data_IF_353993907494
#
_entry.id   IF_353993907494
#
_cell.length_a   1.000
_cell.length_b   1.000
_cell.length_c   1.000
_cell.angle_alpha   90.00
_cell.angle_beta   90.00
_cell.angle_gamma   90.00
#
_symmetry.space_group_name_H-M   'P 1'
#
loop_
_entity.id
_entity.type
_entity.pdbx_description
1 polymer ?
#
# COMPACT_ATOMS: atom_id res chain seq x y z
N UNK A 1 9.49 -17.03 -46.93
CA UNK A 1 9.72 -15.55 -46.30
C UNK A 1 8.75 -14.78 -45.46
N UNK A 2 7.55 -15.39 -45.41
CA UNK A 2 6.54 -14.45 -44.34
C UNK A 2 6.59 -15.64 -43.27
N UNK A 3 6.33 -16.56 -43.55
CA UNK A 3 6.45 -17.61 -42.49
C UNK A 3 7.77 -17.61 -41.24
N UNK A 4 9.39 -17.35 -42.59
CA UNK A 4 10.64 -16.86 -41.72
C UNK A 4 10.14 -15.80 -40.78
N UNK A 5 9.68 -14.68 -40.83
CA UNK A 5 9.17 -13.41 -40.47
C UNK A 5 8.70 -13.57 -38.88
N UNK A 6 7.45 -14.23 -39.45
CA UNK A 6 6.36 -14.73 -37.83
C UNK A 6 7.36 -15.62 -37.33
N UNK A 7 8.46 -16.72 -37.56
CA UNK A 7 9.22 -17.09 -36.77
C UNK A 7 10.45 -16.42 -35.87
N UNK A 8 10.67 -15.56 -36.85
CA UNK A 8 11.32 -14.14 -36.35
C UNK A 8 10.57 -13.61 -35.23
N UNK A 9 9.70 -12.94 -35.76
CA UNK A 9 9.13 -12.11 -34.52
C UNK A 9 8.48 -12.86 -33.34
N UNK A 10 8.01 -13.97 -33.92
CA UNK A 10 7.83 -14.75 -32.24
C UNK A 10 9.06 -15.24 -31.59
N UNK A 11 10.01 -15.14 -32.09
CA UNK A 11 11.36 -15.71 -31.44
C UNK A 11 11.59 -14.74 -30.27
N UNK A 12 11.83 -13.08 -31.44
CA UNK A 12 11.89 -12.04 -30.44
C UNK A 12 11.22 -11.59 -29.33
N UNK A 13 9.58 -11.62 -29.37
CA UNK A 13 8.74 -11.64 -28.68
C UNK A 13 8.85 -12.50 -27.43
N UNK A 14 9.40 -13.57 -27.72
CA UNK A 14 9.25 -14.54 -26.44
C UNK A 14 10.85 -14.03 -25.80
N UNK A 15 12.41 -13.59 -26.37
CA UNK A 15 12.96 -13.05 -25.61
C UNK A 15 13.11 -11.96 -24.94
N UNK A 16 12.14 -10.53 -25.64
CA UNK A 16 11.72 -9.49 -24.96
C UNK A 16 11.34 -10.30 -23.91
N UNK A 17 9.87 -10.99 -23.75
CA UNK A 17 9.13 -11.55 -22.67
C UNK A 17 10.29 -11.69 -21.82
N UNK A 18 11.31 -12.67 -21.67
CA UNK A 18 12.32 -13.30 -20.63
C UNK A 18 13.42 -11.98 -20.05
N UNK A 19 13.77 -11.20 -21.42
CA UNK A 19 14.51 -10.04 -20.39
C UNK A 19 13.48 -9.33 -19.74
N UNK A 20 12.03 -9.06 -20.03
CA UNK A 20 11.65 -8.16 -19.54
C UNK A 20 10.97 -8.90 -17.49
N UNK A 21 11.01 -9.97 -17.83
CA UNK A 21 10.26 -10.89 -16.70
C UNK A 21 11.23 -10.84 -15.53
N UNK A 22 12.79 -10.76 -16.39
CA UNK A 22 13.63 -10.59 -15.16
C UNK A 22 14.71 -9.52 -14.93
N UNK A 23 13.92 -8.03 -15.35
CA UNK A 23 13.99 -7.33 -14.94
C UNK A 23 14.22 -7.20 -13.18
N UNK A 24 14.99 -6.18 -12.51
CA UNK A 24 14.72 -6.64 -11.05
C UNK A 24 13.39 -6.02 -10.55
N UNK A 25 12.95 -5.04 -10.73
CA UNK A 25 12.21 -4.80 -10.15
C UNK A 25 10.44 -5.83 -9.98
N UNK A 26 10.75 -6.62 -11.10
CA UNK A 26 9.64 -7.85 -10.77
C UNK A 26 10.08 -8.76 -9.83
N UNK A 27 10.60 -8.53 -9.38
CA UNK A 27 11.37 -9.17 -7.87
C UNK A 27 11.39 -11.05 -7.72
N UNK A 28 11.22 -11.77 -6.62
CA UNK A 28 11.55 -13.07 -7.32
C UNK A 28 9.99 -13.62 -6.91
N UNK A 29 9.98 -14.90 -7.64
CA UNK A 29 8.80 -15.99 -6.91
C UNK A 29 9.36 -16.85 -5.60
N UNK A 30 8.52 -17.11 -4.93
CA UNK A 30 8.91 -17.96 -3.67
C UNK A 30 9.73 -19.06 -3.86
N UNK A 31 11.03 -19.29 -3.21
CA UNK A 31 11.24 -21.08 -3.29
C UNK A 31 11.49 -21.96 -2.33
N UNK A 32 12.16 -22.71 -2.36
CA UNK A 32 12.62 -23.73 -1.45
C UNK A 32 11.96 -23.40 -0.12
N UNK A 33 12.53 -23.63 1.26
CA UNK A 33 11.38 -23.35 2.64
C UNK A 33 10.49 -22.42 2.49
N UNK A 34 10.82 -21.34 2.00
CA UNK A 34 9.03 -20.38 1.66
C UNK A 34 8.54 -21.09 1.15
N UNK A 35 8.39 -21.65 -0.23
CA UNK A 35 7.34 -22.31 -1.03
C UNK A 35 6.70 -23.52 -0.02
N UNK A 36 7.54 -24.12 0.52
CA UNK A 36 7.03 -25.37 1.55
C UNK A 36 6.16 -24.42 3.01
N UNK A 37 6.80 -23.24 3.11
CA UNK A 37 5.89 -22.85 4.36
C UNK A 37 4.56 -22.47 3.17
N UNK A 38 4.23 -22.10 1.98
CA UNK A 38 3.20 -21.28 1.37
C UNK A 38 2.19 -22.35 1.08
N UNK A 39 2.90 -23.83 1.11
CA UNK A 39 2.36 -24.59 0.18
C UNK A 39 1.44 -25.43 1.76
N UNK A 40 1.88 -24.85 2.97
CA UNK A 40 1.40 -25.76 4.21
C UNK A 40 0.36 -24.70 4.96
N UNK A 41 0.26 -23.52 4.35
CA UNK A 41 -0.97 -22.46 4.49
C UNK A 41 -2.13 -23.01 4.41
N UNK A 42 -3.49 -22.88 5.04
CA UNK A 42 -4.51 -22.37 4.59
C UNK A 42 -5.38 -21.87 4.17
N UNK A 43 -4.40 -20.50 3.66
CA UNK A 43 -5.01 -19.42 3.04
C UNK A 43 -4.14 -20.13 1.57
N UNK A 44 -3.15 -20.51 1.36
CA UNK A 44 -2.94 -20.83 -0.24
C UNK A 44 -3.31 -22.42 -0.84
N UNK A 45 -4.43 -22.38 -1.78
CA UNK A 45 -5.40 -23.51 -2.17
C UNK A 45 -5.25 -22.95 -4.08
N UNK A 46 -5.19 -24.57 -4.87
CA UNK A 46 -5.03 -24.44 -5.77
C UNK A 46 -3.55 -23.42 -6.71
N UNK A 47 -2.66 -22.97 -5.93
CA UNK A 47 -1.58 -22.35 -6.34
C UNK A 47 -1.72 -20.92 -6.61
N UNK A 48 -2.37 -20.65 -5.58
CA UNK A 48 -2.59 -19.20 -4.86
C UNK A 48 -3.15 -19.18 -3.66
N UNK A 49 -3.43 -17.85 -3.06
CA UNK A 49 -3.61 -17.10 -1.53
C UNK A 49 -4.93 -17.06 -2.12
N UNK A 50 -5.99 -17.18 -1.20
CA UNK A 50 -7.51 -16.87 -1.04
C UNK A 50 -7.86 -15.87 -0.11
N UNK A 51 -8.38 -14.69 -0.38
CA UNK A 51 -9.33 -13.82 0.39
C UNK A 51 -10.28 -14.68 1.11
N UNK A 52 -10.99 -14.31 2.44
CA UNK A 52 -12.17 -14.98 3.12
C UNK A 52 -12.84 -15.41 2.37
N UNK A 53 -13.59 -14.04 1.80
CA UNK A 53 -14.95 -13.87 0.65
C UNK A 53 -14.23 -14.29 -0.79
N UNK A 54 -15.47 -14.71 -0.83
CA UNK A 54 -15.30 -14.83 -2.90
C UNK A 54 -15.05 -13.04 -3.41
N UNK A 55 -13.94 -13.03 -4.12
CA UNK A 55 -13.04 -11.70 -4.27
C UNK A 55 -12.82 -11.81 -5.74
N UNK A 56 -13.93 -11.90 -6.97
CA UNK A 56 -13.41 -11.67 -8.15
C UNK A 56 -12.93 -10.40 -8.38
N UNK A 57 -11.90 -10.39 -9.61
CA UNK A 57 -11.18 -9.21 -9.82
C UNK A 57 -11.68 -7.74 -10.00
N UNK A 58 -12.99 -8.18 -11.12
CA UNK A 58 -13.74 -7.46 -11.52
C UNK A 58 -15.60 -8.06 -11.02
N UNK A 59 -16.37 -6.96 -10.45
CA UNK A 59 -17.53 -6.92 -10.01
C UNK A 59 -18.54 -7.21 -10.96
N UNK A 60 -19.39 -7.97 -10.54
CA UNK A 60 -20.69 -8.73 -11.10
C UNK A 60 -21.38 -7.72 -11.79
N UNK A 61 -21.49 -7.77 -13.10
CA UNK A 61 -22.62 -6.92 -14.28
C UNK A 61 -21.16 -5.46 -15.51
N UNK A 62 -19.93 -5.71 -14.40
CA UNK A 62 -19.02 -5.25 -15.12
C UNK A 62 -17.80 -6.28 -16.22
N UNK A 63 -17.18 -5.36 -17.41
CA UNK A 63 -16.45 -6.54 -18.21
C UNK A 63 -14.93 -6.11 -18.12
N UNK A 64 -13.94 -6.91 -17.99
CA UNK A 64 -12.77 -6.73 -17.91
C UNK A 64 -12.50 -6.00 -19.30
N UNK A 65 -12.89 -6.44 -21.01
CA UNK A 65 -12.69 -5.52 -21.87
C UNK A 65 -13.07 -4.05 -21.74
N UNK A 66 -14.46 -3.83 -21.44
CA UNK A 66 -14.90 -2.27 -21.47
C UNK A 66 -14.13 -1.58 -20.04
N UNK A 67 -13.41 -1.97 -19.21
CA UNK A 67 -12.37 -1.60 -18.45
C UNK A 67 -11.86 -1.01 -18.61
N UNK A 68 -10.91 -2.12 -19.45
CA UNK A 68 -9.28 -1.81 -20.17
C UNK A 68 -9.80 -0.73 -21.05
N UNK A 69 -11.02 -1.03 -21.74
CA UNK A 69 -11.30 0.20 -23.32
C UNK A 69 -11.14 1.41 -22.33
N UNK A 70 -12.17 1.51 -21.48
CA UNK A 70 -12.34 2.87 -20.70
C UNK A 70 -10.86 3.17 -19.76
N UNK A 71 -9.90 2.48 -19.39
CA UNK A 71 -8.82 2.86 -19.38
C UNK A 71 -7.81 3.46 -20.41
N UNK A 72 -7.84 2.89 -21.32
CA UNK A 72 -6.77 3.26 -22.52
C UNK A 72 -7.31 4.05 -23.43
N UNK A 73 -8.54 4.34 -23.98
CA UNK A 73 -9.33 5.18 -25.15
C UNK A 73 -10.21 5.77 -24.36
N UNK A 74 -10.67 5.65 -23.22
CA UNK A 74 -12.08 6.32 -22.55
C UNK A 74 -11.61 7.52 -22.58
N UNK A 75 -12.49 8.54 -22.09
CA UNK A 75 -12.67 10.01 -22.01
C UNK A 75 -12.41 10.11 -20.80
N UNK A 76 -11.38 10.38 -20.34
CA UNK A 76 -10.79 11.19 -19.00
C UNK A 76 -11.47 12.11 -18.41
N UNK A 77 -11.96 12.01 -17.26
CA UNK A 77 -12.02 13.24 -16.19
C UNK A 77 -10.95 14.28 -16.59
N UNK A 78 -11.37 15.67 -16.48
CA UNK A 78 -9.98 16.51 -16.70
C UNK A 78 -9.51 16.94 -15.62
N UNK A 79 -9.99 16.47 -14.69
CA UNK A 79 -9.54 16.23 -12.99
C UNK A 79 -8.86 15.32 -12.48
N UNK A 80 -8.97 14.31 -13.79
CA UNK A 80 -7.92 12.86 -13.31
C UNK A 80 -6.80 13.03 -12.89
N UNK A 81 -5.98 14.46 -13.23
CA UNK A 81 -4.64 15.14 -12.87
C UNK A 81 -5.00 16.26 -12.21
N UNK A 82 -3.99 16.75 -11.22
CA UNK A 82 -3.63 17.55 -10.68
C UNK A 82 -3.61 18.74 -11.75
N UNK A 83 -4.36 20.12 -11.99
CA UNK A 83 -3.88 20.81 -12.62
C UNK A 83 -2.54 22.06 -12.11
N UNK A 84 -2.38 21.92 -11.10
CA UNK A 84 -1.35 22.90 -10.55
C UNK A 84 -0.51 21.84 -9.20
N UNK A 85 0.68 22.26 -9.46
CA UNK A 85 1.73 21.14 -8.13
C UNK A 85 0.66 20.54 -6.95
N UNK A 86 0.76 19.48 -6.53
CA UNK A 86 0.28 19.20 -5.32
C UNK A 86 1.03 19.76 -4.28
N UNK A 87 0.19 20.43 -3.44
CA UNK A 87 1.04 21.32 -1.95
C UNK A 87 1.79 20.02 -1.13
N UNK A 88 2.70 20.45 -0.59
CA UNK A 88 3.46 19.39 0.34
C UNK A 88 4.95 20.01 0.86
N UNK A 89 5.10 19.43 1.82
CA UNK A 89 6.27 19.62 3.00
C UNK A 89 7.14 19.20 3.09
N UNK A 90 8.31 19.60 3.03
CA UNK A 90 9.83 18.53 2.63
C UNK A 90 10.36 18.97 4.28
N UNK A 91 9.40 17.90 5.27
CA UNK A 91 9.93 17.53 6.48
C UNK A 91 11.31 17.00 6.44
N UNK A 92 12.38 17.31 7.26
CA UNK A 92 13.84 16.61 7.37
C UNK A 92 13.07 15.61 8.09
N UNK A 93 13.12 13.90 8.00
CA UNK A 93 12.89 13.02 8.14
C UNK A 93 14.24 12.52 9.35
N UNK A 94 15.16 12.91 9.32
CA UNK A 94 16.43 12.88 9.69
C UNK A 94 16.71 13.50 10.99
N UNK A 95 15.93 14.91 11.17
CA UNK A 95 15.78 15.90 12.27
C UNK A 95 14.89 15.28 13.35
N UNK A 96 13.99 14.41 13.09
CA UNK A 96 12.92 13.91 14.07
C UNK A 96 13.53 13.41 15.11
N UNK A 97 13.14 13.92 16.50
CA UNK A 97 13.98 13.45 17.47
C UNK A 97 13.41 11.57 17.81
N UNK A 98 13.93 10.71 18.75
CA UNK A 98 13.74 9.29 18.72
C UNK A 98 12.48 9.48 19.84
N UNK A 99 12.23 10.36 19.98
CA UNK A 99 11.16 10.60 21.45
C UNK A 99 9.76 11.24 21.31
N UNK A 100 9.89 11.49 19.84
CA UNK A 100 8.44 12.00 19.57
C UNK A 100 7.78 11.33 19.10
N UNK A 101 6.45 11.34 19.24
CA UNK A 101 5.30 10.21 18.51
C UNK A 101 4.60 11.04 17.49
N UNK A 102 5.07 11.01 15.63
CA UNK A 102 4.57 11.35 14.91
C UNK A 102 4.23 10.68 13.61
N UNK A 103 3.42 10.88 13.04
CA UNK A 103 3.20 10.26 11.43
C UNK A 103 3.49 11.80 10.41
N UNK A 104 4.25 11.25 9.59
CA UNK A 104 4.09 11.81 8.38
C UNK A 104 3.52 11.17 6.85
N UNK A 105 3.00 11.95 6.05
CA UNK A 105 2.00 11.29 4.67
C UNK A 105 3.25 11.37 3.53
N UNK A 106 4.05 10.48 2.77
CA UNK A 106 4.78 10.73 1.79
C UNK A 106 3.91 10.72 0.14
N UNK A 107 2.91 10.34 0.44
CA UNK A 107 1.85 10.47 -0.70
C UNK A 107 2.10 8.99 -0.89
N UNK A 108 0.32 8.63 -2.05
CA UNK A 108 0.18 7.72 -1.96
C UNK A 108 -0.24 6.64 -0.82
N UNK A 109 0.36 5.53 -0.71
CA UNK A 109 0.40 4.43 0.79
C UNK A 109 1.67 5.09 1.27
N UNK A 110 2.87 5.63 0.92
CA UNK A 110 3.61 5.79 1.71
C UNK A 110 3.77 6.77 2.82
N UNK A 111 4.36 6.09 4.04
CA UNK A 111 4.02 6.97 4.97
C UNK A 111 5.29 6.64 6.51
N UNK A 112 5.70 7.75 7.09
CA UNK A 112 6.84 7.51 7.90
C UNK A 112 5.96 7.62 9.23
N UNK A 113 6.08 6.54 10.11
CA UNK A 113 5.50 6.54 11.56
C UNK A 113 6.67 6.41 12.36
N UNK A 114 6.57 7.08 13.48
CA UNK A 114 7.53 7.16 14.90
C UNK A 114 6.73 7.16 16.16
N UNK A 115 6.84 6.16 17.27
CA UNK A 115 5.83 6.03 18.10
C UNK A 115 6.82 5.06 18.95
N UNK A 116 6.93 5.64 20.43
CA UNK A 116 7.62 4.91 21.41
C UNK A 116 9.12 4.37 21.23
N UNK A 117 9.76 5.22 20.70
CA UNK A 117 11.03 5.25 19.90
C UNK A 117 11.31 4.51 19.16
N UNK A 118 10.49 4.15 18.14
CA UNK A 118 10.70 3.06 17.21
C UNK A 118 9.86 3.32 16.11
N UNK A 119 10.59 3.44 14.59
CA UNK A 119 10.39 3.66 13.82
C UNK A 119 10.10 3.20 12.30
N UNK A 120 8.88 3.19 12.00
CA UNK A 120 8.46 2.68 10.78
C UNK A 120 8.14 3.12 9.30
N UNK A 121 8.75 3.04 8.29
CA UNK A 121 8.46 3.58 7.06
C UNK A 121 7.62 2.49 6.59
N UNK A 122 6.53 2.79 6.12
CA UNK A 122 5.16 1.44 5.23
C UNK A 122 5.01 1.95 4.02
N UNK A 123 4.86 1.11 2.85
CA UNK A 123 4.88 0.87 1.90
C UNK A 123 5.59 2.29 0.65
N UNK A 124 6.72 2.29 0.88
CA UNK A 124 7.32 3.37 0.71
C UNK A 124 7.83 3.33 -1.29
N UNK A 125 6.75 4.01 -1.73
CA UNK A 125 6.86 4.43 -2.95
C UNK A 125 7.55 5.98 -3.61
N UNK A 126 8.80 5.99 -3.79
CA UNK A 126 9.54 7.23 -3.44
C UNK A 126 9.73 7.53 -4.71
N UNK A 127 9.69 6.52 -5.72
CA UNK A 127 10.13 6.48 -7.28
C UNK A 127 8.91 7.37 -8.00
N UNK A 128 9.25 8.26 -9.01
CA UNK A 128 8.23 8.89 -9.80
C UNK A 128 7.09 8.19 -10.54
N UNK A 129 7.07 6.98 -10.48
CA UNK A 129 6.04 6.59 -11.19
C UNK A 129 5.99 4.78 -10.16
N UNK A 130 4.35 4.15 -10.00
CA UNK A 130 4.07 3.42 -9.52
C UNK A 130 3.96 1.89 -10.30
N UNK A 131 5.10 1.99 -10.94
CA UNK A 131 4.99 0.55 -12.44
C UNK A 131 6.44 0.00 -12.29
N UNK A 132 6.61 -1.36 -12.93
CA UNK A 132 7.69 -1.78 -13.13
C UNK A 132 8.35 -0.53 -14.41
N UNK A 133 8.24 0.01 -15.50
CA UNK A 133 8.44 0.93 -16.20
C UNK A 133 8.06 1.94 -16.04
N UNK A 134 9.01 3.19 -16.46
CA UNK A 134 9.28 4.59 -16.03
C UNK A 134 8.48 5.68 -16.63
N UNK A 135 7.65 5.01 -17.73
CA UNK A 135 7.08 5.88 -18.37
C UNK A 135 5.03 5.53 -18.18
N UNK A 136 5.05 4.90 -17.36
CA UNK A 136 3.31 3.97 -17.01
C UNK A 136 3.36 4.66 -15.35
N UNK A 137 1.92 5.21 -14.85
CA UNK A 137 1.69 5.95 -13.93
C UNK A 137 2.25 6.38 -13.00
N UNK A 138 2.61 7.77 -14.00
CA UNK A 138 3.68 8.98 -12.89
C UNK A 138 3.24 9.70 -12.21
N UNK A 139 3.84 10.33 -10.75
CA UNK A 139 3.71 10.94 -10.03
C UNK A 139 3.26 12.20 -10.51
N UNK A 140 1.92 12.71 -9.53
CA UNK A 140 1.93 13.84 -10.03
C UNK A 140 2.74 15.09 -9.36
N UNK A 141 3.06 16.14 -9.73
CA UNK A 141 4.15 17.04 -10.00
C UNK A 141 3.94 17.78 -8.82
N UNK A 142 4.86 17.84 -7.64
CA UNK A 142 4.91 17.77 -6.20
C UNK A 142 4.25 16.79 -5.32
N UNK A 143 4.07 15.68 -5.41
CA UNK A 143 4.02 14.75 -4.57
C UNK A 143 5.32 13.53 -4.12
N UNK A 144 6.30 14.33 -5.18
CA UNK A 144 7.65 13.28 -5.52
C UNK A 144 8.79 14.40 -5.23
N UNK A 145 8.11 14.97 -3.50
CA UNK A 145 9.69 15.70 -2.63
C UNK A 145 10.24 14.73 -2.03
N UNK A 146 9.55 13.49 -1.68
CA UNK A 146 10.92 12.68 -0.49
C UNK A 146 11.69 11.75 -1.66
N UNK A 147 13.26 11.42 -1.39
CA UNK A 147 13.48 10.61 -1.56
C UNK A 147 13.91 9.30 -0.81
N UNK A 148 14.63 8.56 -1.35
CA UNK A 148 15.09 7.19 -0.52
C UNK A 148 16.56 7.65 0.46
N UNK A 149 16.72 8.91 -0.10
CA UNK A 149 17.89 9.90 0.67
C UNK A 149 17.85 10.18 2.07
N UNK A 150 16.40 11.17 2.32
CA UNK A 150 15.59 11.25 3.04
C UNK A 150 15.38 10.56 4.33
N UNK A 151 15.02 9.51 4.09
CA UNK A 151 14.59 8.09 5.07
C UNK A 151 15.78 8.04 5.81
N UNK A 152 15.52 8.40 7.44
CA UNK A 152 16.81 8.35 8.24
C UNK A 152 16.91 6.06 8.29
N UNK A 153 17.65 5.81 9.70
CA UNK A 153 17.69 4.62 9.88
C UNK A 153 16.58 4.19 10.62
N UNK A 154 16.12 3.31 10.00
CA UNK A 154 14.64 2.45 10.40
C UNK A 154 14.79 1.29 11.07
N UNK A 155 14.11 1.27 12.31
CA UNK A 155 13.32 -0.42 12.94
C UNK A 155 12.77 -1.00 11.82
N UNK A 156 11.96 -0.53 11.17
CA UNK A 156 11.09 -1.43 10.51
C UNK A 156 10.73 -1.44 9.29
N UNK A 157 11.04 -1.67 8.19
CA UNK A 157 9.94 -1.27 6.79
C UNK A 157 9.17 -2.59 6.92
N UNK A 158 7.22 -2.23 6.69
CA UNK A 158 6.52 -2.87 5.95
C UNK A 158 5.75 -2.77 5.32
N UNK A 159 5.53 -3.56 4.59
CA UNK A 159 5.04 -3.72 3.41
C UNK A 159 3.82 -4.72 3.62
N UNK A 160 2.61 -4.27 2.99
CA UNK A 160 1.17 -4.61 3.13
C UNK A 160 1.17 -5.72 1.69
N UNK A 161 1.93 -5.84 0.61
CA UNK A 161 1.76 -6.34 -0.61
C UNK A 161 2.56 -6.16 -1.70
N UNK A 162 2.67 -6.82 -2.54
CA UNK A 162 3.96 -7.10 -3.34
C UNK A 162 3.10 -6.04 -4.68
N UNK A 163 2.64 -5.21 -4.94
CA UNK A 163 2.52 -4.15 -6.06
C UNK A 163 3.10 -3.46 -6.28
N UNK A 164 3.57 -2.73 -7.59
CA UNK A 164 4.86 -1.58 -7.83
C UNK A 164 4.07 -0.42 -6.91
N UNK A 165 3.07 0.04 -6.82
CA UNK A 165 2.60 1.30 -6.57
C UNK A 165 2.37 1.12 -4.66
N UNK A 166 3.00 -0.44 -4.06
CA UNK A 166 3.17 -0.14 -2.45
C UNK A 166 4.75 -0.82 -2.03
N UNK A 167 5.08 -1.73 -3.14
CA UNK A 167 6.76 -2.11 -2.96
C UNK A 167 7.30 -1.46 -4.61
N UNK A 168 8.09 -0.35 -3.97
CA UNK A 168 9.10 0.22 -4.75
C UNK A 168 10.52 -0.69 -4.86
N UNK A 169 10.76 -0.82 -6.15
CA UNK A 169 12.09 -1.97 -5.90
C UNK A 169 13.28 -0.74 -5.63
N UNK A 170 13.42 0.30 -6.53
CA UNK A 170 14.11 1.53 -6.54
C UNK A 170 14.72 2.05 -4.81
N UNK A 171 13.23 2.39 -4.52
CA UNK A 171 13.17 3.05 -2.91
C UNK A 171 13.87 1.98 -2.04
N UNK A 172 13.20 0.42 -2.01
CA UNK A 172 13.48 -0.50 -0.70
C UNK A 172 15.36 -1.03 -1.10
N UNK A 173 15.41 -0.98 -2.01
CA UNK A 173 17.02 -1.46 -2.42
C UNK A 173 18.15 -0.14 -2.07
N UNK A 174 17.46 1.10 -1.82
CA UNK A 174 18.23 2.17 -2.01
C UNK A 174 18.18 2.24 -0.22
N UNK A 175 17.37 2.08 0.48
CA UNK A 175 17.22 1.78 2.00
C UNK A 175 17.70 1.22 3.33
N UNK A 176 17.92 -0.29 1.92
CA UNK A 176 18.02 -1.42 2.39
C UNK A 176 19.22 -1.45 3.66
N UNK A 177 20.16 -0.95 3.69
CA UNK A 177 21.41 -1.04 4.69
C UNK A 177 21.27 -0.23 5.83
N UNK A 178 19.73 0.78 5.85
CA UNK A 178 19.76 1.76 6.94
C UNK A 178 18.37 1.17 6.99
N UNK A 179 18.04 0.17 7.34
CA UNK A 179 16.49 -0.80 7.39
C UNK A 179 17.26 -1.87 8.59
N UNK A 180 16.10 -1.86 9.66
CA UNK A 180 16.18 -2.89 10.72
C UNK A 180 15.85 -4.58 10.18
N UNK A 181 14.49 -4.56 10.74
CA UNK A 181 14.06 -5.61 9.82
C UNK A 181 12.83 -4.99 9.10
N UNK A 182 12.43 -6.37 8.00
CA UNK A 182 11.05 -6.36 6.95
C UNK A 182 10.14 -6.59 7.40
N UNK A 183 9.29 -6.41 7.98
CA UNK A 183 8.09 -6.82 8.08
C UNK A 183 7.37 -6.82 6.52
N UNK A 184 7.25 -8.36 6.17
CA UNK A 184 6.19 -8.52 4.90
C UNK A 184 4.92 -9.75 4.88
N UNK A 185 4.26 -9.90 4.24
CA UNK A 185 3.26 -10.85 4.24
C UNK A 185 3.94 -12.45 3.39
N UNK A 186 3.74 -12.99 3.98
CA UNK A 186 4.49 -14.73 3.55
C UNK A 186 4.69 -14.63 2.20
N UNK A 187 6.13 -14.65 1.58
CA UNK A 187 5.51 -15.38 0.17
C UNK A 187 6.97 -13.96 -0.03
N UNK A 188 6.34 -12.39 0.12
CA UNK A 188 7.22 -11.51 -0.40
C UNK A 188 8.50 -11.11 -0.36
N UNK A 189 9.14 -11.86 1.18
CA UNK A 189 9.97 -12.18 1.28
C UNK A 189 10.72 -12.08 0.09
N UNK A 190 10.53 -13.36 -1.02
CA UNK A 190 11.67 -13.35 -1.91
C UNK A 190 11.85 -12.56 -3.01
N UNK A 191 11.45 -11.43 -2.77
CA UNK A 191 11.21 -10.20 -3.28
C UNK A 191 12.78 -9.39 -3.18
N UNK A 192 12.62 -9.14 -1.70
CA UNK A 192 13.50 -8.81 -0.82
C UNK A 192 15.14 -8.98 -0.49
N UNK A 193 14.40 -10.65 -0.51
CA UNK A 193 15.66 -11.66 -0.92
C UNK A 193 16.62 -11.51 -2.10
N UNK A 194 15.85 -10.94 -2.83
CA UNK A 194 16.60 -11.05 -4.56
C UNK A 194 17.24 -9.78 -4.30
N UNK A 195 16.68 -8.26 -3.47
CA UNK A 195 17.11 -7.10 -3.98
C UNK A 195 18.08 -6.73 -2.68
N UNK A 196 18.32 -8.18 -1.96
CA UNK A 196 20.04 -8.23 -1.21
C UNK A 196 19.36 -8.33 0.37
N UNK A 197 18.65 -7.94 0.81
CA UNK A 197 18.01 -8.06 2.60
C UNK A 197 18.75 -9.26 2.32
N UNK A 198 18.99 -9.65 3.78
CA UNK A 198 19.72 -11.01 4.70
C UNK A 198 18.02 -11.58 5.12
N UNK A 199 17.87 -13.15 4.85
CA UNK A 199 16.40 -13.85 5.21
C UNK A 199 16.29 -13.24 6.69
N UNK A 200 17.34 -13.22 7.88
CA UNK A 200 17.33 -13.00 9.25
C UNK A 200 17.04 -11.72 9.70
N UNK A 201 16.81 -10.89 8.43
CA UNK A 201 16.31 -9.13 8.87
C UNK A 201 14.58 -9.41 8.15
N UNK A 202 13.93 -10.19 7.96
CA UNK A 202 13.09 -10.34 7.47
C UNK A 202 12.16 -11.26 8.14
N UNK A 203 10.88 -10.43 8.52
CA UNK A 203 9.88 -10.64 9.12
C UNK A 203 8.64 -11.12 8.37
N UNK A 204 8.44 -12.28 7.85
CA UNK A 204 7.85 -13.41 6.89
C UNK A 204 6.37 -13.93 7.91
N UNK A 205 5.29 -13.58 7.77
CA UNK A 205 4.24 -14.20 8.19
C UNK A 205 2.72 -13.99 7.60
N UNK A 206 2.26 -14.87 7.62
CA UNK A 206 0.76 -14.72 7.27
C UNK A 206 -0.47 -14.16 8.21
N UNK A 207 -1.56 -14.20 7.64
CA UNK A 207 -3.08 -13.81 8.82
C UNK A 207 -3.13 -15.11 10.68
N UNK A 208 -2.75 -13.57 11.18
CA UNK A 208 -3.15 -14.16 12.66
C UNK A 208 -1.89 -14.40 13.28
N UNK A 209 -0.81 -14.32 12.77
CA UNK A 209 0.74 -14.23 13.10
C UNK A 209 0.91 -13.18 14.23
N UNK A 210 1.11 -13.39 15.45
CA UNK A 210 1.58 -12.06 15.86
C UNK A 210 3.34 -11.91 16.43
N UNK A 211 3.87 -10.92 16.21
CA UNK A 211 5.83 -10.37 16.42
C UNK A 211 5.86 -9.71 17.40
N UNK A 212 6.58 -9.94 18.83
CA UNK A 212 7.26 -8.99 19.23
C UNK A 212 8.11 -7.74 18.50
N UNK A 213 8.00 -6.46 18.82
CA UNK A 213 9.21 -5.51 17.93
C UNK A 213 10.04 -5.19 19.16
N UNK A 214 10.62 -3.99 18.79
CA UNK A 214 11.48 -3.44 19.98
C UNK A 214 10.08 -2.83 20.73
N UNK A 215 11.19 -2.24 21.79
CA UNK A 215 10.21 -1.54 22.85
C UNK A 215 9.07 -2.24 23.25
N UNK A 216 8.29 -3.21 23.40
CA UNK A 216 7.32 -4.30 24.06
C UNK A 216 6.24 -3.82 22.84
N UNK A 217 6.63 -3.10 21.60
CA UNK A 217 5.64 -3.00 20.22
C UNK A 217 5.35 -4.62 20.01
N UNK A 218 4.19 -5.04 19.27
CA UNK A 218 3.08 -5.93 19.11
C UNK A 218 3.17 -5.85 17.63
N UNK A 219 3.45 -6.46 16.06
CA UNK A 219 2.65 -6.14 15.35
C UNK A 219 1.96 -7.89 15.20
N UNK A 220 0.63 -7.47 14.57
CA UNK A 220 -0.31 -8.62 14.22
C UNK A 220 -0.07 -8.42 12.89
N UNK A 221 -0.34 -9.57 11.83
CA UNK A 221 -0.30 -9.79 10.50
C UNK A 221 -2.35 -9.99 10.17
N UNK A 222 -3.09 -9.43 10.19
CA UNK A 222 -4.33 -9.10 10.24
C UNK A 222 -5.24 -9.27 8.18
N UNK A 223 -5.99 -9.68 8.09
CA UNK A 223 -6.88 -9.94 6.97
C UNK A 223 -6.94 -8.62 6.24
N UNK A 224 -6.87 -8.70 4.92
CA UNK A 224 -7.20 -7.28 3.81
C UNK A 224 -7.77 -8.37 3.01
N UNK A 225 -8.99 -7.60 1.83
CA UNK A 225 -9.24 -8.16 0.71
C UNK A 225 -9.04 -7.51 -0.28
N UNK A 226 -7.83 -8.49 -0.72
CA UNK A 226 -6.71 -7.89 -1.60
C UNK A 226 -6.79 -8.86 -3.07
N UNK A 227 -5.37 -8.66 -3.31
CA UNK A 227 -4.84 -9.19 -4.22
C UNK A 227 -2.99 -9.45 -4.27
N UNK A 228 -2.27 -10.09 -4.85
CA UNK A 228 -0.82 -10.06 -5.37
C UNK A 228 -0.47 -10.09 -6.30
N UNK A 229 0.16 -9.60 -7.34
CA UNK A 229 1.28 -10.02 -7.93
C UNK A 229 2.18 -9.16 -8.82
N UNK A 230 3.68 -9.18 -9.49
CA UNK A 230 4.31 -8.68 -10.21
C UNK A 230 4.36 -9.16 -11.19
N UNK A 231 4.15 -10.43 -11.83
CA UNK A 231 4.18 -10.96 -13.21
C UNK A 231 2.51 -11.38 -13.57
N UNK A 232 3.03 -12.47 -14.60
CA UNK A 232 1.39 -13.60 -15.02
C UNK A 232 1.10 -13.95 -13.81
N UNK A 233 1.73 -14.70 -13.06
CA UNK A 233 1.40 -15.54 -11.56
C UNK A 233 0.95 -14.36 -10.85
N UNK A 234 -0.48 -14.63 -10.27
CA UNK A 234 -0.84 -13.87 -9.40
C UNK A 234 -0.91 -14.45 -8.11
N UNK A 235 -0.92 -13.89 -6.61
CA UNK A 235 -1.32 -14.62 -5.57
C UNK A 235 -0.58 -15.24 -5.42
N UNK A 236 0.46 -15.29 -5.25
CA UNK A 236 2.04 -15.95 -4.97
C UNK A 236 2.58 -15.82 -3.88
N UNK A 237 1.94 -14.71 -3.29
CA UNK A 237 2.41 -14.54 -2.17
C UNK A 237 1.29 -13.69 -1.67
N UNK A 238 1.43 -13.82 -0.29
CA UNK A 238 0.20 -13.16 0.59
C UNK A 238 0.07 -11.30 0.59
N UNK A 239 -0.98 -10.84 0.93
CA UNK A 239 -1.03 -9.88 0.91
C UNK A 239 -1.96 -9.40 2.71
N UNK A 240 -1.85 -8.28 3.09
CA UNK A 240 -1.96 -8.20 4.99
C UNK A 240 -2.47 -6.47 5.20
N UNK A 241 -3.30 -6.17 6.18
CA UNK A 241 -3.33 -5.73 7.09
C UNK A 241 -2.60 -5.63 8.29
N UNK A 242 -2.46 -4.74 8.96
CA UNK A 242 -1.28 -5.04 10.42
C UNK A 242 -2.37 -4.21 11.61
N UNK A 243 -2.47 -4.60 12.30
CA UNK A 243 -2.54 -4.28 14.04
C UNK A 243 -1.08 -3.65 14.67
N UNK A 244 -0.62 -2.88 15.24
CA UNK A 244 0.28 -2.11 15.39
C UNK A 244 0.12 -1.72 16.75
N UNK A 245 0.63 -2.52 17.90
CA UNK A 245 -0.05 -2.17 19.26
C UNK A 245 1.32 -2.02 19.82
N UNK A 246 1.14 -0.84 20.17
CA UNK A 246 2.50 -0.05 21.30
C UNK A 246 1.95 0.14 22.93
N UNK A 247 2.58 0.34 23.60
CA UNK A 247 2.86 0.88 24.96
C UNK A 247 1.81 2.10 25.51
N UNK A 248 1.34 3.12 24.20
CA UNK A 248 0.77 4.12 24.71
C UNK A 248 -0.37 4.20 23.29
N UNK A 249 -0.14 3.29 22.21
CA UNK A 249 -1.21 3.74 20.72
C UNK A 249 -1.46 2.43 20.47
N UNK A 250 -2.70 2.15 19.75
CA UNK A 250 -2.95 1.39 18.58
C UNK A 250 -3.32 1.94 17.14
N UNK A 251 -2.78 1.27 16.32
CA UNK A 251 -2.70 2.04 15.12
C UNK A 251 -3.25 0.57 14.03
N UNK A 252 -3.85 0.73 13.03
CA UNK A 252 -4.14 -0.35 12.11
C UNK A 252 -3.49 -0.02 10.45
N UNK A 253 -2.89 -0.64 10.08
CA UNK A 253 -2.35 -0.13 8.96
C UNK A 253 -2.61 -1.07 8.05
N UNK A 254 -4.02 -0.38 7.12
CA UNK A 254 -5.04 -0.79 6.44
C UNK A 254 -4.13 -1.73 5.09
N UNK A 255 -3.75 -0.98 4.54
CA UNK A 255 -3.06 -1.99 2.95
C UNK A 255 -4.15 -1.66 2.14
N UNK A 256 -4.09 -1.86 0.75
CA UNK A 256 -4.96 -2.24 0.04
C UNK A 256 -6.30 -3.04 0.33
N UNK A 257 -7.62 -2.91 0.77
CA UNK A 257 -8.59 -3.29 0.86
C UNK A 257 -9.81 -3.45 0.17
N UNK A 258 -10.49 -4.34 -0.57
CA UNK A 258 -12.10 -3.70 -0.66
C UNK A 258 -12.91 -4.38 1.02
N UNK A 259 -13.72 -3.49 0.96
CA UNK A 259 -14.33 -4.16 2.07
C UNK A 259 -15.35 -5.25 2.28
N UNK A 260 -15.30 -5.67 3.57
CA UNK A 260 -15.69 -6.69 4.11
C UNK A 260 -15.87 -6.92 5.61
N UNK A 261 -16.11 -8.29 6.23
CA UNK A 261 -16.18 -8.15 7.37
C UNK A 261 -15.42 -8.16 8.46
N UNK A 262 -14.07 -8.18 7.64
CA UNK A 262 -13.14 -8.16 8.28
C UNK A 262 -12.63 -7.25 9.12
N UNK A 263 -12.61 -6.00 8.76
CA UNK A 263 -13.00 -4.70 9.59
C UNK A 263 -13.38 -4.95 10.90
N UNK A 264 -14.46 -5.01 10.67
CA UNK A 264 -15.63 -5.76 12.13
C UNK A 264 -14.82 -6.65 12.92
N UNK A 265 -14.22 -7.66 12.51
CA UNK A 265 -13.52 -8.67 12.95
C UNK A 265 -12.79 -8.27 13.66
N UNK A 266 -11.70 -7.11 13.13
CA UNK A 266 -10.73 -6.54 13.57
C UNK A 266 -10.92 -5.72 14.83
N UNK A 267 -11.58 -4.81 14.79
CA UNK A 267 -12.35 -3.68 15.52
C UNK A 267 -12.52 -4.51 17.22
N UNK A 268 -13.37 -5.74 17.01
CA UNK A 268 -14.17 -6.21 17.72
C UNK A 268 -12.90 -7.22 18.70
N UNK A 269 -11.99 -7.92 17.72
CA UNK A 269 -10.91 -8.73 18.62
C UNK A 269 -9.73 -7.31 19.25
N UNK A 270 -9.48 -6.51 18.42
CA UNK A 270 -8.07 -5.37 19.02
C UNK A 270 -8.36 -4.01 18.79
N UNK A 271 -9.84 -3.59 18.28
CA UNK A 271 -10.47 -2.07 18.98
C UNK A 271 -10.60 -1.77 20.38
N UNK A 272 -10.59 -0.47 20.63
CA UNK A 272 -10.48 0.34 19.60
C UNK A 272 -9.23 0.57 18.86
N UNK A 273 -8.64 1.49 18.07
CA UNK A 273 -7.96 2.26 17.42
C UNK A 273 -7.55 3.47 17.73
N UNK A 274 -6.03 3.92 17.97
CA UNK A 274 -6.27 5.48 17.94
C UNK A 274 -6.19 5.80 16.95
N UNK A 275 -5.69 5.40 15.69
CA UNK A 275 -5.19 6.05 14.69
C UNK A 275 -5.46 4.62 13.56
N UNK A 276 -6.13 4.47 12.63
CA UNK A 276 -6.77 4.09 11.31
C UNK A 276 -6.01 4.68 9.98
N UNK A 277 -5.35 3.98 9.53
CA UNK A 277 -4.61 4.13 8.36
C UNK A 277 -5.39 3.83 6.96
N UNK A 278 -6.47 3.90 6.41
CA UNK A 278 -6.87 3.57 5.15
C UNK A 278 -6.80 4.14 3.84
N UNK A 279 -6.59 3.12 2.72
CA UNK A 279 -7.03 4.01 1.68
C UNK A 279 -7.92 4.12 1.41
N UNK A 280 -7.78 5.05 0.34
CA UNK A 280 -9.04 5.84 0.07
C UNK A 280 -9.28 6.43 -1.71
N UNK A 281 -8.81 6.10 -2.10
CA UNK A 281 -8.07 6.32 -3.45
C UNK A 281 -8.26 5.09 -4.78
N UNK A 282 -7.96 5.23 -5.77
CA UNK A 282 -7.80 4.15 -7.10
C UNK A 282 -9.03 3.36 -6.80
N UNK A 283 -10.78 3.67 -6.58
CA UNK A 283 -11.77 2.73 -6.37
C UNK A 283 -12.31 2.97 -7.57
N UNK A 284 -13.09 2.14 -7.91
CA UNK A 284 -14.38 1.91 -8.78
C UNK A 284 -15.20 0.68 -8.45
N UNK A 285 -16.64 0.86 -8.90
CA UNK A 285 -17.87 0.13 -8.63
C UNK A 285 -17.13 -1.58 -9.37
N UNK A 286 -16.62 -1.00 -10.49
CA UNK A 286 -15.84 -2.23 -11.55
C UNK A 286 -14.96 -3.07 -10.56
N UNK A 287 -14.33 -2.35 -9.79
CA UNK A 287 -13.41 -3.57 -8.89
C UNK A 287 -13.51 -3.48 -7.26
N UNK A 288 -14.58 -2.82 -6.79
CA UNK A 288 -14.77 -2.22 -5.27
C UNK A 288 -14.63 -3.76 -4.10
N UNK A 289 -14.78 -4.99 -4.94
CA UNK A 289 -13.92 -6.12 -4.18
C UNK A 289 -12.46 -5.87 -3.84
N UNK A 290 -11.47 -4.91 -4.02
CA UNK A 290 -10.25 -4.97 -4.12
C UNK A 290 -9.55 -3.97 -3.58
N UNK A 291 -10.18 -2.41 -4.02
CA UNK A 291 -10.26 -1.30 -3.22
C UNK A 291 -12.05 -0.81 -3.25
N UNK A 292 -11.84 -0.24 -1.50
CA UNK A 292 -12.73 0.52 -0.68
C UNK A 292 -13.66 1.67 -1.97
N UNK A 293 -15.11 1.81 -1.89
CA UNK A 293 -15.40 3.08 -2.13
C UNK A 293 -15.34 3.84 -1.32
N UNK A 294 -15.61 5.18 -0.93
CA UNK A 294 -15.51 6.31 -0.10
C UNK A 294 -16.34 6.19 1.23
N UNK A 295 -17.79 5.26 1.32
CA UNK A 295 -18.57 5.18 2.06
C UNK A 295 -18.09 3.57 2.63
N UNK A 296 -17.63 2.99 2.38
CA UNK A 296 -16.56 1.52 2.97
C UNK A 296 -15.69 1.74 3.25
N UNK A 297 -15.09 3.04 3.00
CA UNK A 297 -13.79 3.47 4.07
C UNK A 297 -14.23 4.06 5.42
N UNK A 298 -15.25 4.80 5.17
CA UNK A 298 -16.14 5.52 6.42
C UNK A 298 -16.83 4.36 7.34
N UNK A 299 -17.17 3.32 6.73
CA UNK A 299 -17.80 2.02 7.25
C UNK A 299 -16.64 1.37 8.01
N UNK A 300 -15.39 1.27 7.47
CA UNK A 300 -14.29 0.64 7.96
C UNK A 300 -13.78 1.36 8.71
N UNK A 301 -13.67 2.67 8.99
CA UNK A 301 -13.09 3.33 10.22
C UNK A 301 -14.54 2.91 11.37
N UNK A 302 -15.51 3.03 10.91
CA UNK A 302 -16.36 2.83 12.39
C UNK A 302 -16.03 1.32 12.55
N UNK A 303 -16.28 0.24 11.73
CA UNK A 303 -16.39 -0.91 12.10
C UNK A 303 -14.59 -1.17 12.97
N UNK A 304 -13.76 -0.71 12.40
CA UNK A 304 -12.60 -0.75 13.41
C UNK A 304 -12.43 -0.13 14.52
N UNK A 305 -13.77 0.58 15.15
CA UNK A 305 -13.68 1.35 16.55
C UNK A 305 -12.63 2.38 15.70
N UNK A 306 -12.42 3.29 15.40
CA UNK A 306 -10.97 4.24 15.31
C UNK A 306 -11.35 5.27 15.97
N UNK A 307 -10.51 5.94 16.54
CA UNK A 307 -10.56 7.03 16.94
C UNK A 307 -10.61 8.84 16.14
N UNK A 308 -8.95 8.47 15.07
CA UNK A 308 -9.13 9.23 14.24
C UNK A 308 -8.75 8.25 12.95
N UNK A 309 -9.56 8.75 12.06
CA UNK A 309 -8.97 7.67 10.06
C UNK A 309 -8.03 8.63 9.61
N UNK A 310 -6.93 8.27 9.25
CA UNK A 310 -6.02 8.93 8.29
C UNK A 310 -6.05 8.51 6.74
N UNK A 311 -6.42 9.20 5.63
CA UNK A 311 -6.72 8.76 4.61
C UNK A 311 -4.99 8.70 3.62
N UNK A 312 -5.01 7.33 2.85
CA UNK A 312 -4.04 7.22 2.37
C UNK A 312 -4.13 6.85 0.67
N UNK A 313 -3.64 6.23 -0.05
CA UNK A 313 -4.22 6.26 -1.51
C UNK A 313 -3.83 6.87 -2.71
N UNK A 314 -3.79 8.19 -2.46
CA UNK A 314 -4.39 9.57 -3.22
C UNK A 314 -3.57 10.57 -3.12
N UNK A 315 -3.79 10.95 -4.65
CA UNK A 315 -2.74 12.29 -4.36
C UNK A 315 -1.16 12.17 -4.72
N UNK A 316 -1.05 10.88 -5.77
CA UNK A 316 0.37 10.85 -6.18
C UNK A 316 0.18 10.54 -7.31
N UNK A 317 -0.86 9.20 -7.50
CA UNK A 317 -1.07 8.56 -9.18
C UNK A 317 -2.64 8.23 -9.87
N UNK A 318 -2.65 8.76 -10.75
CA UNK A 318 -3.89 8.27 -11.60
C UNK A 318 -3.78 6.46 -11.72
N UNK A 319 -4.14 5.59 -10.82
CA UNK A 319 -4.76 4.17 -11.25
C UNK A 319 -5.84 3.71 -11.23
N UNK A 320 -6.63 5.14 -11.19
CA UNK A 320 -8.37 5.03 -11.44
C UNK A 320 -8.51 6.00 -12.28
N UNK A 321 -9.98 6.31 -12.34
CA UNK A 321 -10.77 7.01 -13.29
C UNK A 321 -11.52 8.12 -13.10
N UNK A 322 -11.56 8.61 -11.26
CA UNK A 322 -11.98 9.36 -11.05
C UNK A 322 -11.04 10.75 -10.79
N UNK A 323 -11.71 12.35 -10.50
CA UNK A 323 -10.97 13.06 -10.33
C UNK A 323 -10.04 13.19 -9.47
N UNK A 324 -8.89 14.07 -8.96
CA UNK A 324 -7.51 13.58 -8.19
C UNK A 324 -8.02 13.48 -6.85
N UNK A 325 -8.96 14.58 -6.36
CA UNK A 325 -8.88 14.61 -5.32
C UNK A 325 -10.24 14.62 -4.76
N UNK A 326 -11.26 13.60 -5.63
CA UNK A 326 -12.37 13.58 -5.11
C UNK A 326 -12.45 12.35 -3.81
N UNK A 327 -11.55 11.63 -3.46
CA UNK A 327 -10.88 10.64 -2.85
C UNK A 327 -11.18 11.55 -1.13
N UNK A 328 -10.31 12.73 -1.16
CA UNK A 328 -10.25 13.37 0.12
C UNK A 328 -11.07 14.04 0.26
N UNK A 329 -12.26 14.85 -0.65
CA UNK A 329 -13.82 15.43 -0.68
C UNK A 329 -14.48 14.27 -0.25
N UNK A 330 -14.92 13.45 -0.40
CA UNK A 330 -15.46 12.19 -0.43
C UNK A 330 -15.50 11.38 1.45
N UNK A 331 -13.98 11.34 1.86
CA UNK A 331 -14.03 10.55 2.69
C UNK A 331 -14.48 11.97 4.10
N UNK A 332 -13.71 13.28 3.66
CA UNK A 332 -14.06 14.65 4.27
C UNK A 332 -15.23 14.89 4.69
N UNK A 333 -16.29 14.48 3.66
CA UNK A 333 -17.70 14.83 3.79
C UNK A 333 -18.64 13.57 4.32
N UNK A 334 -18.39 12.53 4.34
CA UNK A 334 -19.27 11.44 4.63
C UNK A 334 -18.04 11.17 6.06
N UNK A 335 -17.17 11.55 6.86
CA UNK A 335 -16.70 11.35 7.86
C UNK A 335 -17.28 12.33 8.63
N UNK A 336 -17.55 13.33 8.15
CA UNK A 336 -18.07 14.67 8.69
C UNK A 336 -19.61 13.93 9.54
N UNK A 337 -20.22 13.96 8.45
CA UNK A 337 -21.78 12.66 8.50
C UNK A 337 -21.96 11.40 9.71
N UNK A 338 -21.02 11.23 9.75
CA UNK A 338 -20.83 10.08 10.69
C UNK A 338 -20.05 10.91 12.42
N UNK A 339 -19.76 12.17 12.21
CA UNK A 339 -18.87 12.01 13.29
C UNK A 339 -17.20 12.20 13.35
N UNK A 340 -16.73 11.21 12.79
CA UNK A 340 -15.34 10.35 12.59
C UNK A 340 -14.32 11.85 12.37
N UNK A 341 -13.07 11.96 13.49
CA UNK A 341 -12.01 12.38 13.18
C UNK A 341 -11.39 11.66 11.86
N UNK A 342 -11.44 12.73 10.60
CA UNK A 342 -10.66 12.50 9.57
C UNK A 342 -9.45 13.48 9.32
N UNK A 343 -8.42 12.94 9.54
CA UNK A 343 -6.85 13.78 9.25
C UNK A 343 -6.42 13.49 7.86
N UNK A 344 -6.08 14.92 7.51
CA UNK A 344 -6.16 15.19 6.25
C UNK A 344 -4.88 16.13 5.31
N UNK A 345 -3.78 15.31 6.41
CA UNK A 345 -2.54 16.01 5.98
C UNK A 345 -1.89 16.33 4.87
N UNK A 346 -1.25 17.33 4.52
CA UNK A 346 -0.75 17.32 3.30
C UNK A 346 0.36 16.69 3.24
N UNK A 347 1.11 15.93 2.00
CA UNK A 347 2.02 15.52 1.89
C UNK A 347 3.20 15.70 2.82
N UNK A 348 4.02 15.22 3.68
CA UNK A 348 4.64 15.74 4.44
C UNK A 348 5.09 16.68 5.82
N UNK A 349 3.70 16.88 5.76
CA UNK A 349 2.75 17.72 7.11
C UNK A 349 3.03 16.40 8.23
N UNK A 350 3.57 17.57 9.31
CA UNK A 350 3.83 16.74 10.45
C UNK A 350 2.54 16.13 11.52
N UNK A 351 1.86 14.96 11.56
CA UNK A 351 0.77 14.69 12.50
C UNK A 351 1.38 14.24 13.77
N UNK A 352 1.22 14.89 14.96
CA UNK A 352 1.78 15.09 16.47
C UNK A 352 0.57 14.00 16.90
N UNK A 353 1.24 13.14 17.01
CA UNK A 353 0.07 11.48 17.74
C UNK A 353 -0.16 11.71 19.12
N UNK A 354 0.30 12.91 19.65
CA UNK A 354 -0.28 13.28 21.52
C UNK A 354 -1.09 14.16 21.30
N UNK A 355 -1.08 14.52 19.79
CA UNK A 355 -2.69 15.61 20.34
C UNK A 355 -3.62 14.75 20.12
N UNK A 356 -5.27 15.43 21.26
CA UNK A 356 -6.23 14.96 21.39
C UNK A 356 -7.06 16.10 19.99
N UNK A 357 -6.33 16.90 19.37
CA UNK A 357 -7.35 17.89 18.61
C UNK A 357 -6.27 18.09 17.18
N UNK A 358 -6.39 18.26 16.09
CA UNK A 358 -6.17 18.41 14.92
C UNK A 358 -6.88 18.87 14.15
N UNK A 359 -6.29 20.10 13.32
CA UNK A 359 -6.76 21.28 12.14
C UNK A 359 -5.30 20.74 11.29
N UNK A 360 -6.79 20.85 9.73
CA UNK A 360 -5.85 20.77 8.30
C UNK A 360 -6.59 21.19 7.69
N UNK A 361 -5.79 21.92 6.86
CA UNK A 361 -6.76 22.63 5.55
C UNK A 361 -7.28 21.71 4.30
N UNK A 362 -8.35 22.33 3.43
CA UNK A 362 -8.83 21.67 2.62
C UNK A 362 -7.71 21.87 1.71
N UNK A 363 -6.14 20.87 1.65
CA UNK A 363 -5.52 21.67 0.70
C UNK A 363 -5.74 21.31 -0.68
N UNK A 364 -6.49 20.01 -1.16
CA UNK A 364 -6.95 19.31 -2.04
C UNK A 364 -7.97 20.07 -2.81
N UNK A 365 -8.26 21.68 -2.37
CA UNK A 365 -9.32 22.53 -3.21
C UNK A 365 -8.68 23.66 -3.84
N UNK A 366 -7.47 23.86 -3.50
CA UNK A 366 -6.37 24.59 -4.15
C UNK A 366 -5.99 24.49 -5.31
#
# INVERSE_FOLDING_TARGET
>A
MQMIYLILTAVLLVIIYFFVMNLPAFGAAPKGKRLERIKQSKLYKNRQFRNISHTPSITEGYSTMKVTYDFILGKKHPLLKPLKNIPAIHTDLRSIRKDQDIFIWLGHSSYYLQTDGVSFLVDPVLSLYGSPFKYFNKAFKGSDLFKPEDIPDLDYLVITHDHFDHLDYPTVKSIKNRTGKAIVPLGAGAHLERWGYAEENLIEEEWGAEVLLKNNLKITFTPARHFSGRKIKQNNTLWASYVLETPTKKFFLGGDSGYDAHFKTIGEQFGPFDYAILENGQYDEAWRYIHALPEDVIQAAVDLKAQHSIPVHSSKFALALHPWNEPLQKVTGLGKEKGLSILTPMIGEVVDLNRTHHQFSNWWED
#
